data_IF_620292663719
#
_entry.id   IF_620292663719
#
_cell.length_a   1.000
_cell.length_b   1.000
_cell.length_c   1.000
_cell.angle_alpha   90.00
_cell.angle_beta   90.00
_cell.angle_gamma   90.00
#
_symmetry.space_group_name_H-M   'P 1'
#
loop_
_entity.id
_entity.type
_entity.pdbx_description
1 polymer ?
#
# COMPACT_ATOMS: atom_id res chain seq x y z
N UNK A 1 -24.26 4.56 -18.25
CA UNK A 1 -25.25 5.61 -17.98
C UNK A 1 -24.27 6.77 -17.69
N UNK A 2 -24.40 8.00 -18.06
CA UNK A 2 -23.90 9.46 -17.79
C UNK A 2 -23.83 9.49 -17.02
N UNK A 3 -22.01 9.64 -16.46
CA UNK A 3 -21.31 10.23 -15.33
C UNK A 3 -21.65 12.02 -15.27
N UNK A 4 -22.48 12.17 -14.65
CA UNK A 4 -22.45 13.72 -13.97
C UNK A 4 -21.65 13.87 -13.62
N UNK A 5 -20.63 15.08 -13.78
CA UNK A 5 -20.03 15.86 -13.13
C UNK A 5 -20.39 16.44 -11.97
N UNK A 6 -19.61 16.50 -10.49
CA UNK A 6 -20.21 17.20 -9.57
C UNK A 6 -19.90 18.63 -9.53
N UNK A 7 -21.46 19.57 -9.77
CA UNK A 7 -20.66 21.21 -9.19
C UNK A 7 -20.43 21.74 -8.66
N UNK A 8 -20.41 21.23 -7.40
CA UNK A 8 -20.10 22.06 -5.97
C UNK A 8 -18.65 22.34 -5.81
N UNK A 9 -18.02 22.14 -6.51
CA UNK A 9 -15.95 21.91 -6.62
C UNK A 9 -16.09 22.75 -7.57
N UNK A 10 -16.41 22.75 -9.07
CA UNK A 10 -16.15 23.71 -10.25
C UNK A 10 -16.87 25.24 -9.90
N UNK A 11 -17.34 25.43 -8.56
CA UNK A 11 -17.52 27.00 -8.70
C UNK A 11 -17.18 27.94 -7.30
N UNK A 12 -16.01 27.14 -7.02
CA UNK A 12 -15.13 27.72 -5.97
C UNK A 12 -14.07 28.79 -6.25
N UNK A 13 -14.42 29.92 -6.43
CA UNK A 13 -13.49 30.92 -6.73
C UNK A 13 -12.06 31.02 -5.79
N UNK A 14 -11.01 31.22 -6.59
CA UNK A 14 -9.44 31.55 -6.07
C UNK A 14 -9.60 32.45 -4.93
N UNK A 15 -9.60 31.73 -3.60
CA UNK A 15 -9.38 32.59 -2.45
C UNK A 15 -10.74 32.33 -1.65
N UNK A 16 -11.47 31.58 -2.05
CA UNK A 16 -12.73 31.54 -1.33
C UNK A 16 -12.81 30.70 -0.17
N UNK A 17 -12.73 30.80 1.09
CA UNK A 17 -12.33 30.28 2.21
C UNK A 17 -13.69 29.14 2.82
N UNK A 18 -13.65 27.86 2.73
CA UNK A 18 -14.77 27.13 3.31
C UNK A 18 -14.01 26.83 4.37
N UNK A 19 -15.43 26.88 5.25
CA UNK A 19 -15.39 26.61 6.73
C UNK A 19 -16.08 25.36 6.84
N UNK A 20 -15.86 24.40 7.93
CA UNK A 20 -16.86 22.80 8.07
C UNK A 20 -16.52 22.81 9.44
N UNK A 21 -17.19 22.55 10.50
CA UNK A 21 -16.98 21.77 11.27
C UNK A 21 -16.73 20.37 11.21
N UNK A 22 -15.68 19.77 11.84
CA UNK A 22 -14.85 18.41 11.74
C UNK A 22 -15.01 17.69 12.81
N UNK A 23 -14.92 16.37 12.61
CA UNK A 23 -14.09 15.50 13.33
C UNK A 23 -12.73 15.23 13.28
N UNK A 24 -11.73 15.14 14.47
CA UNK A 24 -10.38 15.06 14.62
C UNK A 24 -10.75 13.59 13.92
N UNK A 25 -9.61 13.33 13.37
CA UNK A 25 -9.33 12.08 12.59
C UNK A 25 -8.39 10.86 13.96
N UNK A 26 -8.09 11.36 14.56
CA UNK A 26 -7.62 10.90 15.93
C UNK A 26 -8.52 10.86 17.34
N UNK A 27 -8.98 11.46 18.03
CA UNK A 27 -9.42 11.77 19.28
C UNK A 27 -11.18 11.78 18.62
N UNK A 28 -11.41 12.03 17.50
CA UNK A 28 -13.24 12.26 17.09
C UNK A 28 -13.51 13.77 17.55
N UNK A 29 -12.78 14.62 18.19
CA UNK A 29 -13.11 15.65 18.94
C UNK A 29 -13.69 16.86 17.82
N UNK A 30 -14.92 17.44 18.12
CA UNK A 30 -15.54 18.14 17.02
C UNK A 30 -14.69 19.69 17.12
N UNK A 31 -14.15 20.28 15.90
CA UNK A 31 -13.66 21.32 15.77
C UNK A 31 -13.79 22.01 14.46
N UNK A 32 -13.72 23.78 14.16
CA UNK A 32 -13.46 23.93 12.89
C UNK A 32 -12.16 23.78 12.22
N UNK A 33 -12.49 23.53 10.99
CA UNK A 33 -11.48 23.74 9.89
C UNK A 33 -11.95 24.48 8.69
N UNK A 34 -10.85 25.01 8.14
CA UNK A 34 -10.89 26.01 7.00
C UNK A 34 -9.76 25.51 6.65
N UNK A 35 -10.34 25.53 4.89
CA UNK A 35 -9.71 25.19 3.95
C UNK A 35 -9.86 25.76 2.82
N UNK A 36 -9.12 26.17 1.80
CA UNK A 36 -9.38 27.13 0.77
C UNK A 36 -8.58 26.27 -0.53
N UNK A 37 -9.18 26.94 -1.98
CA UNK A 37 -8.87 25.93 -3.24
C UNK A 37 -9.32 24.06 -3.29
N UNK A 38 -9.89 23.99 -4.30
CA UNK A 38 -9.91 22.36 -4.79
C UNK A 38 -9.76 22.23 -5.96
N UNK A 39 -8.71 21.48 -6.26
CA UNK A 39 -8.16 21.08 -7.29
C UNK A 39 -9.08 19.42 -7.47
N UNK A 40 -9.37 18.85 -8.47
CA UNK A 40 -9.55 17.64 -8.35
C UNK A 40 -8.05 16.60 -9.24
N UNK A 41 -7.95 15.60 -8.26
CA UNK A 41 -6.51 15.52 -8.37
C UNK A 41 -6.85 13.63 -8.81
N UNK A 42 -7.59 13.33 -8.13
CA UNK A 42 -8.39 11.92 -8.34
C UNK A 42 -9.75 11.58 -8.89
N UNK A 43 -10.43 10.54 -9.63
CA UNK A 43 -11.76 10.54 -10.16
C UNK A 43 -11.89 9.07 -9.60
N UNK A 44 -11.98 8.44 -9.30
CA UNK A 44 -12.38 6.57 -8.95
C UNK A 44 -13.87 6.09 -9.08
N UNK A 45 -13.89 4.98 -9.22
CA UNK A 45 -15.43 4.33 -8.58
C UNK A 45 -15.81 4.38 -7.04
N UNK A 46 -15.21 4.77 -6.18
CA UNK A 46 -15.57 5.05 -4.91
C UNK A 46 -15.62 6.69 -4.40
N UNK A 47 -15.03 7.65 -5.45
CA UNK A 47 -15.32 9.07 -5.08
C UNK A 47 -14.38 9.99 -5.78
N UNK A 48 -14.55 11.28 -5.53
CA UNK A 48 -13.53 12.52 -5.87
C UNK A 48 -12.40 12.32 -5.14
N UNK A 49 -11.39 12.94 -5.33
CA UNK A 49 -9.89 13.38 -4.64
C UNK A 49 -9.65 14.81 -5.06
N UNK A 50 -9.54 15.60 -3.93
CA UNK A 50 -9.41 16.98 -4.28
C UNK A 50 -8.26 16.93 -3.56
N UNK A 51 -7.40 17.87 -4.45
CA UNK A 51 -6.20 18.36 -3.33
C UNK A 51 -6.67 19.95 -2.97
N UNK A 52 -5.88 20.52 -1.42
CA UNK A 52 -6.58 21.85 -1.21
C UNK A 52 -5.69 22.32 0.01
N UNK A 53 -5.88 23.93 0.31
CA UNK A 53 -4.95 24.12 1.11
C UNK A 53 -5.84 24.68 2.96
N UNK A 54 -4.93 24.08 3.64
CA UNK A 54 -5.51 24.41 4.93
C UNK A 54 -4.97 26.02 5.52
N UNK A 55 -6.01 26.65 6.44
CA UNK A 55 -6.17 27.52 6.68
C UNK A 55 -6.04 27.34 8.34
N UNK A 56 -5.13 28.63 9.04
CA UNK A 56 -4.34 29.52 8.32
C UNK A 56 -2.47 28.76 8.36
N UNK A 57 -3.00 27.66 8.49
CA UNK A 57 -1.50 26.55 8.70
C UNK A 57 -1.24 27.34 6.74
N UNK A 58 -1.53 26.82 5.86
CA UNK A 58 -0.88 26.92 4.25
C UNK A 58 -0.72 25.71 3.96
N UNK A 59 -0.84 24.50 4.88
CA UNK A 59 -0.74 23.03 4.51
C UNK A 59 -0.92 22.78 3.36
N UNK A 60 -0.86 21.54 2.58
CA UNK A 60 -1.71 21.04 1.65
C UNK A 60 -2.08 19.54 1.63
N UNK A 61 -3.61 19.60 1.53
CA UNK A 61 -4.32 18.41 2.19
C UNK A 61 -4.54 17.93 0.84
N UNK A 62 -5.62 16.95 1.09
CA UNK A 62 -6.73 15.78 0.32
C UNK A 62 -7.60 15.66 0.68
N UNK A 63 -8.29 16.02 -0.16
CA UNK A 63 -10.24 15.49 0.57
C UNK A 63 -10.85 14.55 -0.46
N UNK A 64 -10.48 13.45 0.43
CA UNK A 64 -11.48 12.31 -0.45
C UNK A 64 -12.73 12.60 -0.33
N UNK A 65 -13.51 12.67 -1.27
CA UNK A 65 -15.28 12.68 -0.70
C UNK A 65 -16.37 11.44 -1.52
N UNK A 66 -16.73 10.39 -0.56
CA UNK A 66 -17.22 9.34 -0.84
C UNK A 66 -18.59 9.38 -0.39
N UNK A 67 -19.62 8.50 -1.13
CA UNK A 67 -21.49 8.82 -1.25
C UNK A 67 -21.10 7.70 -0.20
N UNK A 68 -21.98 8.13 0.96
CA UNK A 68 -22.29 7.67 2.36
C UNK A 68 -23.52 6.81 2.13
N UNK A 69 -23.70 5.70 2.13
CA UNK A 69 -24.77 4.73 2.44
C UNK A 69 -25.09 4.96 3.91
N UNK A 70 -26.25 5.81 3.94
CA UNK A 70 -26.69 6.19 5.51
C UNK A 70 -26.89 4.73 6.84
N UNK A 71 -27.18 3.68 5.87
CA UNK A 71 -27.24 2.66 6.62
C UNK A 71 -26.15 1.60 7.21
N UNK A 72 -24.60 1.98 6.69
CA UNK A 72 -23.24 1.37 6.49
C UNK A 72 -22.59 1.97 7.49
N UNK A 73 -22.03 1.66 8.15
CA UNK A 73 -20.60 2.26 8.84
C UNK A 73 -19.85 2.33 7.70
N UNK A 74 -18.88 3.35 7.34
CA UNK A 74 -17.85 3.69 6.36
C UNK A 74 -16.74 2.58 6.89
N UNK A 75 -15.72 1.64 6.41
CA UNK A 75 -15.32 0.73 7.20
C UNK A 75 -13.88 1.66 6.23
N UNK A 76 -13.87 2.49 5.43
CA UNK A 76 -12.35 3.15 5.21
C UNK A 76 -12.25 3.93 6.72
N UNK A 77 -13.58 4.61 6.81
CA UNK A 77 -12.93 5.64 7.93
C UNK A 77 -12.91 4.75 9.12
N UNK A 78 -13.04 3.67 9.57
CA UNK A 78 -13.21 2.95 10.54
C UNK A 78 -11.87 2.80 10.66
N UNK A 79 -11.15 2.12 9.87
CA UNK A 79 -9.93 1.42 9.65
C UNK A 79 -8.45 3.12 9.84
N UNK A 80 -9.22 3.83 9.18
CA UNK A 80 -8.25 5.03 8.76
C UNK A 80 -7.93 5.68 10.45
N UNK A 81 -8.83 5.84 11.55
CA UNK A 81 -9.31 6.08 12.58
C UNK A 81 -7.72 5.64 13.53
N UNK A 82 -7.79 3.98 13.23
CA UNK A 82 -7.01 3.37 14.24
C UNK A 82 -5.43 2.72 13.66
N UNK A 83 -5.19 3.08 12.07
CA UNK A 83 -4.00 2.92 11.70
C UNK A 83 -3.05 4.13 11.67
N UNK A 84 -1.96 4.37 12.04
CA UNK A 84 -0.75 5.36 12.81
C UNK A 84 0.07 4.79 12.29
N UNK A 85 1.25 5.43 10.80
CA UNK A 85 2.39 4.72 10.74
C UNK A 85 2.85 5.74 9.71
N UNK A 86 4.32 5.93 9.52
CA UNK A 86 5.21 6.88 8.86
C UNK A 86 4.85 6.68 7.36
N UNK A 87 4.66 5.36 7.15
CA UNK A 87 4.12 4.46 5.71
C UNK A 87 2.74 4.79 5.16
N UNK A 88 2.03 5.37 6.25
CA UNK A 88 0.59 5.33 6.00
C UNK A 88 0.21 6.78 5.66
N UNK A 89 -0.77 6.70 5.05
CA UNK A 89 -1.55 8.50 4.85
C UNK A 89 -2.14 8.49 5.93
N UNK A 90 -1.76 9.91 6.74
CA UNK A 90 -2.11 10.22 7.82
C UNK A 90 -4.00 10.93 7.76
N UNK A 91 -5.15 10.04 8.38
CA UNK A 91 -5.98 11.35 8.54
C UNK A 91 -6.10 11.79 9.75
N UNK A 92 -6.14 13.12 8.72
CA UNK A 92 -6.28 14.46 9.69
C UNK A 92 -7.96 14.94 10.39
N UNK A 93 -8.69 14.70 10.02
CA UNK A 93 -10.40 15.03 10.00
C UNK A 93 -11.01 14.05 8.99
N UNK A 94 -12.17 14.12 9.21
CA UNK A 94 -13.45 13.83 8.85
C UNK A 94 -14.72 14.86 8.97
N UNK A 95 -15.37 14.49 8.09
CA UNK A 95 -17.16 15.21 7.86
C UNK A 95 -17.88 14.60 7.01
N UNK A 96 -19.03 15.37 7.24
CA UNK A 96 -20.31 14.92 6.30
C UNK A 96 -20.64 15.78 5.95
N UNK A 97 -20.74 15.54 4.74
CA UNK A 97 -21.78 16.50 3.81
C UNK A 97 -22.61 16.42 2.72
N UNK A 98 -24.15 17.23 2.61
CA UNK A 98 -25.23 16.89 1.93
C UNK A 98 -24.86 17.41 -0.14
N UNK A 99 -24.81 16.22 -0.52
CA UNK A 99 -25.57 16.17 -1.67
C UNK A 99 -25.76 17.07 -2.58
N UNK A 100 -25.94 17.06 -3.59
CA UNK A 100 -26.63 18.38 -4.78
C UNK A 100 -28.03 17.43 -4.68
N UNK A 101 -28.20 16.19 -4.89
CA UNK A 101 -29.54 15.18 -4.57
C UNK A 101 -30.25 15.28 -3.14
N UNK A 102 -31.49 15.88 -2.87
CA UNK A 102 -32.28 15.44 -1.95
C UNK A 102 -31.90 14.01 -1.24
N UNK A 103 -31.29 13.99 0.40
CA UNK A 103 -30.64 12.41 0.54
C UNK A 103 -29.56 11.89 0.21
N UNK A 104 -28.82 12.69 -0.71
CA UNK A 104 -27.56 12.37 -0.92
C UNK A 104 -26.57 12.85 0.50
N UNK A 105 -25.27 11.96 1.23
CA UNK A 105 -24.65 12.69 2.02
C UNK A 105 -23.51 12.05 1.53
N UNK A 106 -22.58 13.18 1.86
CA UNK A 106 -21.04 13.00 1.05
C UNK A 106 -20.15 12.64 2.55
N UNK A 107 -19.68 11.62 2.77
CA UNK A 107 -18.49 11.19 3.92
C UNK A 107 -17.29 11.96 2.87
N UNK A 108 -16.76 12.78 3.87
CA UNK A 108 -15.34 13.66 3.11
C UNK A 108 -14.45 13.01 4.18
N UNK A 109 -12.99 12.57 4.22
CA UNK A 109 -11.31 11.86 4.72
C UNK A 109 -10.86 13.56 4.16
N UNK A 110 -10.50 13.86 4.95
CA UNK A 110 -9.12 14.92 4.97
C UNK A 110 -7.80 14.42 5.39
N UNK A 111 -6.82 14.32 4.63
CA UNK A 111 -6.07 13.12 4.77
C UNK A 111 -4.50 14.26 4.48
N UNK A 112 -3.16 13.87 4.56
CA UNK A 112 -1.94 14.77 4.43
C UNK A 112 -1.92 14.39 2.93
N UNK A 113 -1.75 15.67 2.08
CA UNK A 113 -1.25 15.59 0.62
C UNK A 113 0.24 15.00 0.51
N UNK A 114 -0.12 13.94 -0.09
CA UNK A 114 1.70 13.52 -1.21
C UNK A 114 1.68 14.12 -2.30
N UNK A 115 2.72 14.37 -3.17
CA UNK A 115 2.53 15.25 -4.01
C UNK A 115 2.47 14.44 -5.55
N UNK A 116 3.35 12.62 -5.10
CA UNK A 116 3.29 11.90 -6.55
C UNK A 116 3.11 10.42 -6.39
N UNK A 117 2.57 9.62 -6.80
CA UNK A 117 2.73 8.13 -7.11
C UNK A 117 3.56 7.44 -7.41
N UNK A 118 3.57 6.25 -7.29
CA UNK A 118 4.33 5.23 -7.74
C UNK A 118 4.34 4.78 -9.25
N UNK A 119 2.99 4.98 -9.24
CA UNK A 119 2.54 4.91 -10.55
C UNK A 119 3.25 6.14 -11.89
N UNK A 120 3.16 7.23 -11.38
CA UNK A 120 3.59 8.59 -12.15
C UNK A 120 5.12 8.40 -12.25
N UNK A 121 5.87 8.13 -10.79
CA UNK A 121 7.14 8.34 -10.75
C UNK A 121 7.80 6.81 -12.16
N UNK A 122 7.27 5.61 -11.84
CA UNK A 122 7.72 4.59 -13.04
C UNK A 122 7.53 4.94 -14.25
N UNK A 123 6.29 5.75 -14.74
CA UNK A 123 5.78 6.48 -16.03
C UNK A 123 6.63 7.28 -16.57
N UNK A 124 7.20 8.27 -15.42
CA UNK A 124 8.92 9.10 -15.76
C UNK A 124 9.44 7.95 -16.25
N UNK A 125 10.19 7.84 -15.46
CA UNK A 125 10.97 6.77 -16.18
C UNK A 125 11.30 5.81 -17.40
N UNK A 126 9.63 5.43 -17.59
CA UNK A 126 9.68 4.62 -18.65
C UNK A 126 9.73 5.97 -20.06
N UNK A 127 9.67 7.07 -19.96
CA UNK A 127 9.25 7.84 -20.97
C UNK A 127 10.82 8.37 -21.11
N UNK A 128 11.81 8.37 -20.19
CA UNK A 128 13.06 8.56 -20.48
C UNK A 128 13.91 7.20 -21.15
N UNK A 129 12.97 6.19 -21.09
CA UNK A 129 13.55 4.67 -21.66
C UNK A 129 14.48 4.26 -20.76
N UNK A 130 14.35 4.55 -19.61
CA UNK A 130 15.14 3.65 -18.14
C UNK A 130 14.54 3.47 -17.44
N UNK A 131 14.48 2.85 -16.30
CA UNK A 131 13.96 1.66 -15.15
C UNK A 131 14.04 2.67 -14.53
N UNK A 132 13.17 2.67 -13.66
CA UNK A 132 13.35 2.76 -11.98
C UNK A 132 14.57 2.52 -11.48
N UNK A 133 15.92 3.97 -10.76
CA UNK A 133 17.02 3.21 -10.12
C UNK A 133 16.43 2.14 -8.98
N UNK A 134 17.77 1.17 -8.86
CA UNK A 134 17.47 -0.43 -7.97
C UNK A 134 17.52 0.57 -6.59
N UNK A 135 18.21 1.47 -5.74
CA UNK A 135 17.93 1.96 -4.85
C UNK A 135 16.94 2.30 -4.58
N UNK A 136 15.79 3.05 -5.40
CA UNK A 136 14.44 3.47 -5.26
C UNK A 136 13.75 2.51 -5.05
N UNK A 137 13.67 1.78 -5.95
CA UNK A 137 13.20 -0.01 -5.69
C UNK A 137 13.24 -0.15 -4.38
N UNK A 138 14.32 -0.88 -3.89
CA UNK A 138 14.92 -0.80 -2.70
C UNK A 138 14.33 -0.48 -1.57
N UNK A 139 13.96 1.14 -1.34
CA UNK A 139 13.35 2.22 -0.76
C UNK A 139 11.88 1.96 -0.20
N UNK A 140 11.27 2.06 -1.84
CA UNK A 140 10.14 2.28 -1.88
C UNK A 140 9.38 0.65 -1.64
N UNK A 141 10.10 -0.16 -2.10
CA UNK A 141 9.58 -1.96 -1.42
C UNK A 141 9.81 -2.39 -0.09
N UNK A 142 10.75 -1.54 0.65
CA UNK A 142 11.13 -1.70 2.09
C UNK A 142 10.04 -0.91 2.74
N UNK A 143 9.75 -0.23 2.24
CA UNK A 143 8.49 1.01 3.17
C UNK A 143 7.10 0.66 3.24
N UNK A 144 6.83 -0.27 1.79
CA UNK A 144 5.68 -0.73 1.39
C UNK A 144 5.53 -1.79 2.42
N UNK A 145 6.15 -2.68 2.69
CA UNK A 145 6.63 -3.81 3.35
C UNK A 145 6.20 -3.63 4.73
N UNK A 146 7.18 -2.54 5.05
CA UNK A 146 6.90 -1.88 6.63
C UNK A 146 5.64 -1.61 7.12
N UNK A 147 4.75 -0.68 5.85
CA UNK A 147 3.12 -0.02 5.98
C UNK A 147 2.34 -1.30 6.23
N UNK A 148 2.63 -3.05 5.25
CA UNK A 148 2.19 -3.84 5.72
C UNK A 148 1.98 -4.94 6.42
N UNK A 149 3.25 -4.74 6.89
CA UNK A 149 3.78 -5.60 8.20
C UNK A 149 2.96 -4.99 9.19
N UNK A 150 2.80 -3.36 9.52
CA UNK A 150 2.03 -3.06 10.73
C UNK A 150 0.39 -3.26 10.64
N UNK A 151 -0.18 -2.81 9.37
CA UNK A 151 -1.39 -3.23 9.03
C UNK A 151 -1.93 -4.82 9.19
N UNK A 152 -0.83 -5.88 9.19
CA UNK A 152 -1.06 -7.23 8.81
C UNK A 152 -0.92 -7.70 10.21
N UNK A 153 -0.28 -6.78 10.96
CA UNK A 153 -0.50 -7.95 12.67
C UNK A 153 -1.79 -6.82 13.47
N UNK A 154 -2.66 -5.89 12.55
CA UNK A 154 -3.59 -5.77 13.08
C UNK A 154 -5.20 -6.54 12.44
N UNK A 155 -4.56 -7.46 11.78
CA UNK A 155 -5.47 -8.20 10.60
C UNK A 155 -5.92 -7.34 9.57
N UNK A 156 -5.65 -6.60 9.64
CA UNK A 156 -6.22 -5.45 8.10
C UNK A 156 -5.31 -5.99 6.97
N UNK A 157 -6.23 -6.40 6.18
CA UNK A 157 -5.83 -6.67 4.47
C UNK A 157 -5.73 -5.09 3.81
N UNK A 158 -5.29 -4.93 2.96
CA UNK A 158 -5.45 -3.78 1.83
C UNK A 158 -6.18 -4.19 0.92
N UNK A 159 -5.96 -5.44 0.25
CA UNK A 159 -6.77 -5.49 -1.17
C UNK A 159 -7.04 -4.96 -2.03
N UNK A 160 -5.92 -3.56 -2.41
CA UNK A 160 -5.51 -3.15 -3.52
C UNK A 160 -4.32 -2.45 -3.56
N UNK A 161 -3.35 -3.36 -3.28
CA UNK A 161 -2.39 -2.40 -3.48
C UNK A 161 -1.65 -2.72 -5.06
N UNK A 162 -1.68 -1.45 -5.30
CA UNK A 162 -0.71 -1.03 -6.78
C UNK A 162 -0.37 0.67 -6.77
N UNK A 163 0.37 0.48 -8.01
CA UNK A 163 1.12 1.53 -7.88
C UNK A 163 0.79 3.08 -8.09
N UNK A 164 -0.74 3.05 -8.36
CA UNK A 164 -1.63 4.38 -7.72
C UNK A 164 -1.94 4.28 -6.38
N UNK A 165 -1.83 3.45 -5.37
CA UNK A 165 -2.31 3.77 -4.14
C UNK A 165 -0.93 3.90 -3.39
N UNK A 166 0.13 4.14 -3.88
CA UNK A 166 1.41 3.90 -3.10
C UNK A 166 2.11 5.63 -3.23
N UNK A 167 1.68 6.43 -2.65
CA UNK A 167 1.93 7.91 -2.77
C UNK A 167 3.41 7.95 -2.50
N UNK A 168 4.24 9.21 -2.98
CA UNK A 168 5.71 9.14 -3.23
C UNK A 168 5.80 10.74 -2.76
N UNK A 169 6.73 11.28 -1.63
CA UNK A 169 7.56 12.50 -2.08
C UNK A 169 8.92 12.14 -2.48
N UNK A 170 8.89 12.64 -4.18
CA UNK A 170 10.75 12.28 -4.26
C UNK A 170 11.89 13.16 -4.22
N UNK A 171 11.07 14.45 -3.30
CA UNK A 171 12.07 14.55 -2.56
C UNK A 171 12.83 14.17 -1.32
N UNK A 172 12.07 13.81 -0.40
CA UNK A 172 12.54 13.11 1.43
C UNK A 172 12.35 11.59 0.80
N UNK A 173 12.02 10.55 -0.65
CA UNK A 173 11.67 9.47 -0.81
C UNK A 173 10.84 8.65 0.49
N UNK A 174 10.36 9.44 0.81
CA UNK A 174 8.79 8.89 1.85
C UNK A 174 7.76 8.19 1.00
N UNK A 175 7.21 7.02 1.44
CA UNK A 175 6.31 6.09 0.07
C UNK A 175 4.96 6.20 1.20
N UNK A 176 4.20 6.48 1.35
CA UNK A 176 2.63 6.12 1.82
C UNK A 176 1.78 5.50 1.10
N UNK A 177 1.71 4.67 2.08
CA UNK A 177 0.36 3.58 1.40
C UNK A 177 -1.44 4.37 1.85
N UNK A 178 -1.65 4.66 0.67
CA UNK A 178 -3.26 5.27 1.12
C UNK A 178 -4.28 4.50 -0.01
N UNK A 179 -5.99 4.86 0.01
CA UNK A 179 -6.94 4.25 -0.25
C UNK A 179 -7.23 3.02 0.26
N UNK A 180 -7.67 2.78 1.52
CA UNK A 180 -8.55 1.82 2.46
C UNK A 180 -9.99 1.65 2.16
N UNK A 181 -10.24 1.94 0.77
CA UNK A 181 -11.45 1.95 0.41
C UNK A 181 -11.93 0.60 -0.09
N UNK A 182 -11.39 -0.19 0.00
CA UNK A 182 -11.23 -1.96 -0.43
C UNK A 182 -10.79 -2.54 0.89
N UNK A 183 -10.10 -1.93 1.82
CA UNK A 183 -9.14 -2.51 3.17
C UNK A 183 -10.26 -3.35 3.96
N UNK A 184 -9.98 -4.27 4.35
CA UNK A 184 -10.68 -5.13 5.61
C UNK A 184 -10.48 -6.05 6.63
N UNK A 185 -9.91 -5.64 8.09
CA UNK A 185 -10.14 -7.00 8.86
C UNK A 185 -10.43 -8.24 8.43
N UNK A 186 -9.80 -9.08 8.20
CA UNK A 186 -9.83 -10.73 8.04
C UNK A 186 -10.15 -11.34 9.23
N UNK A 187 -11.01 -11.95 9.25
CA UNK A 187 -11.75 -13.13 10.54
C UNK A 187 -11.76 -14.19 9.96
N UNK A 188 -11.08 -15.09 10.33
CA UNK A 188 -10.94 -16.06 10.32
C UNK A 188 -12.65 -17.37 9.88
N UNK A 189 -12.17 -18.03 9.50
CA UNK A 189 -13.37 -18.74 9.00
C UNK A 189 -14.57 -17.55 7.87
N UNK A 190 -14.59 -15.99 8.38
CA UNK A 190 -15.44 -15.38 7.77
C UNK A 190 -15.23 -15.06 6.06
N UNK A 191 -16.14 -15.92 5.41
CA UNK A 191 -15.88 -15.69 3.64
C UNK A 191 -15.65 -13.84 3.58
N UNK A 192 -15.06 -13.83 2.78
CA UNK A 192 -14.55 -12.56 1.75
C UNK A 192 -15.23 -12.73 0.15
N UNK A 193 -15.11 -11.44 -0.23
CA UNK A 193 -15.95 -11.20 -1.75
C UNK A 193 -14.10 -11.54 -2.49
N UNK A 194 -14.18 -12.11 -3.52
CA UNK A 194 -12.61 -13.05 -4.04
C UNK A 194 -12.58 -11.75 -5.16
N UNK A 195 -13.60 -10.84 -5.61
CA UNK A 195 -13.54 -10.10 -7.15
C UNK A 195 -13.19 -8.72 -6.25
N UNK A 196 -12.03 -8.61 -6.35
CA UNK A 196 -11.53 -7.72 -5.25
C UNK A 196 -9.86 -7.48 -6.07
N UNK A 197 -8.95 -6.21 -5.27
CA UNK A 197 -8.09 -5.91 -6.00
C UNK A 197 -7.76 -5.52 -7.62
N UNK A 198 -7.12 -4.68 -7.96
CA UNK A 198 -6.35 -4.60 -9.35
C UNK A 198 -6.06 -5.18 -10.20
N UNK A 199 -7.07 -5.84 -11.51
CA UNK A 199 -6.46 -6.93 -12.14
C UNK A 199 -4.82 -7.22 -11.77
N UNK A 200 -4.03 -6.37 -12.64
CA UNK A 200 -2.32 -7.01 -12.69
C UNK A 200 -1.88 -7.65 -11.25
N UNK A 201 -2.61 -7.08 -10.46
CA UNK A 201 -2.00 -7.14 -9.04
C UNK A 201 -2.93 -8.36 -8.30
N UNK A 202 -3.86 -8.66 -8.72
CA UNK A 202 -4.56 -9.41 -8.45
C UNK A 202 -3.57 -11.23 -8.03
N UNK A 203 -3.72 -11.47 -6.74
CA UNK A 203 -3.63 -13.43 -6.43
C UNK A 203 -4.56 -14.63 -6.93
N UNK A 204 -3.42 -15.79 -7.43
CA UNK A 204 -4.21 -16.09 -8.37
C UNK A 204 -5.06 -17.24 -7.61
N UNK A 205 -5.10 -17.17 -6.37
CA UNK A 205 -6.43 -17.84 -5.29
C UNK A 205 -7.95 -17.10 -5.26
N UNK A 206 -7.61 -15.64 -5.79
CA UNK A 206 -8.64 -14.67 -6.30
C UNK A 206 -9.24 -14.98 -7.23
N UNK A 207 -8.40 -15.20 -8.31
CA UNK A 207 -8.11 -15.55 -9.80
C UNK A 207 -9.80 -17.23 -9.89
N UNK A 208 -9.02 -17.67 -8.69
CA UNK A 208 -9.88 -18.97 -8.71
C UNK A 208 -11.15 -18.98 -7.82
N UNK A 209 -11.34 -17.56 -7.50
CA UNK A 209 -12.60 -17.21 -6.55
C UNK A 209 -12.73 -17.84 -5.52
N UNK A 210 -11.66 -17.68 -4.69
CA UNK A 210 -11.34 -17.88 -2.89
C UNK A 210 -12.16 -17.31 -2.13
N UNK A 211 -12.64 -17.45 -1.04
CA UNK A 211 -13.17 -16.39 0.04
C UNK A 211 -12.55 -16.65 1.32
N UNK A 212 -12.41 -17.77 1.65
CA UNK A 212 -10.86 -17.44 2.56
C UNK A 212 -9.17 -17.46 2.61
N UNK A 213 -9.25 -16.43 1.67
CA UNK A 213 -7.71 -15.41 1.86
C UNK A 213 -7.32 -14.79 2.92
N UNK A 214 -5.98 -14.75 3.05
CA UNK A 214 -5.54 -14.00 4.47
C UNK A 214 -4.84 -12.40 3.49
N UNK A 215 -4.27 -11.93 4.87
CA UNK A 215 -3.00 -11.03 4.30
C UNK A 215 -2.11 -10.97 3.17
N UNK A 216 -1.90 -12.58 2.79
CA UNK A 216 -0.99 -12.61 1.73
C UNK A 216 -0.92 -12.44 0.26
N UNK A 217 -2.47 -11.82 0.03
CA UNK A 217 -2.82 -11.46 -1.35
C UNK A 217 -2.40 -10.18 -1.54
N UNK A 218 -1.81 -9.52 -0.41
CA UNK A 218 -1.07 -7.40 -0.52
C UNK A 218 0.50 -8.33 -0.69
N UNK A 219 0.78 -9.59 -0.38
CA UNK A 219 2.12 -9.97 -0.65
C UNK A 219 1.91 -10.08 -1.90
N UNK A 220 1.20 -10.89 -2.68
CA UNK A 220 1.60 -11.26 -3.71
C UNK A 220 1.45 -9.73 -4.77
N UNK A 221 0.42 -8.96 -4.09
CA UNK A 221 0.59 -7.87 -5.24
C UNK A 221 1.90 -7.13 -5.25
N UNK A 222 2.17 -7.06 -3.76
CA UNK A 222 3.93 -6.31 -3.61
C UNK A 222 4.74 -7.02 -4.64
N UNK A 223 4.46 -8.06 -4.60
CA UNK A 223 5.90 -8.91 -5.50
C UNK A 223 5.29 -8.34 -7.45
N UNK A 224 3.91 -8.00 -7.55
CA UNK A 224 3.64 -7.61 -8.85
C UNK A 224 4.33 -5.96 -9.19
N UNK A 225 3.95 -5.43 -7.47
CA UNK A 225 4.47 -3.93 -7.81
C UNK A 225 6.02 -4.10 -7.84
N UNK A 226 6.76 -4.65 -7.12
CA UNK A 226 8.11 -4.86 -6.95
C UNK A 226 8.78 -5.23 -8.62
N UNK A 227 8.39 -6.23 -9.21
CA UNK A 227 8.31 -7.29 -10.64
C UNK A 227 8.02 -5.78 -11.48
N UNK A 228 7.20 -4.81 -11.48
CA UNK A 228 6.71 -3.68 -12.58
C UNK A 228 7.79 -2.55 -12.56
N UNK A 229 8.00 -2.40 -11.12
CA UNK A 229 9.08 -1.10 -10.98
C UNK A 229 10.74 -1.21 -11.42
N UNK A 230 10.91 -3.17 -11.83
CA UNK A 230 12.56 -2.92 -12.15
C UNK A 230 12.29 -3.55 -13.75
N UNK A 231 10.66 -3.69 -13.87
CA UNK A 231 10.27 -4.13 -15.61
C UNK A 231 10.30 -3.05 -16.44
N UNK A 232 10.20 -2.02 -15.70
CA UNK A 232 9.00 -0.50 -16.43
C UNK A 232 7.73 -0.85 -16.85
N UNK A 233 7.27 -1.87 -16.63
CA UNK A 233 5.88 -2.54 -17.24
C UNK A 233 5.58 -3.46 -16.07
N UNK A 234 3.63 -3.93 -16.01
CA UNK A 234 2.98 -4.96 -15.67
C UNK A 234 3.92 -6.24 -15.64
N UNK A 235 4.16 -6.95 -14.80
CA UNK A 235 4.96 -8.68 -15.06
C UNK A 235 3.49 -9.19 -15.49
N UNK A 236 2.07 -8.95 -15.40
CA UNK A 236 1.41 -10.11 -15.74
C UNK A 236 -0.05 -9.33 -16.19
N UNK A 237 -0.39 -9.18 -17.35
CA UNK A 237 -0.89 -7.41 -18.47
C UNK A 237 -1.84 -8.38 -18.74
N UNK A 238 -3.27 -8.79 -18.04
CA UNK A 238 -3.83 -9.72 -18.54
C UNK A 238 -5.42 -8.79 -18.66
N UNK A 239 -6.00 -9.29 -19.87
CA UNK A 239 -7.03 -8.40 -20.23
C UNK A 239 -8.48 -8.95 -19.16
N UNK A 240 -8.68 -9.97 -19.30
CA UNK A 240 -9.86 -10.64 -18.41
C UNK A 240 -9.31 -11.74 -17.41
N UNK A 241 -10.02 -11.58 -16.35
CA UNK A 241 -9.77 -12.98 -15.08
C UNK A 241 -8.94 -13.74 -15.13
N UNK A 242 -9.19 -14.54 -16.92
CA UNK A 242 -8.72 -15.93 -17.34
C UNK A 242 -7.40 -15.31 -17.59
N UNK A 243 -7.51 -14.30 -18.73
CA UNK A 243 -6.06 -13.90 -19.05
C UNK A 243 -5.09 -13.80 -18.10
N UNK A 244 -5.52 -13.09 -17.04
CA UNK A 244 -4.87 -13.18 -15.90
C UNK A 244 -4.00 -14.35 -15.89
N UNK A 245 -4.58 -15.21 -15.37
CA UNK A 245 -4.17 -16.60 -14.86
C UNK A 245 -3.37 -16.75 -16.18
N UNK A 246 -3.42 -17.05 -16.86
CA UNK A 246 -2.68 -17.49 -18.09
C UNK A 246 -1.22 -16.62 -17.82
N UNK A 247 -1.35 -15.46 -18.03
CA UNK A 247 0.02 -14.70 -17.87
C UNK A 247 0.67 -15.05 -16.45
N UNK A 248 -0.15 -15.31 -15.69
CA UNK A 248 1.09 -15.86 -14.50
C UNK A 248 1.06 -17.42 -14.66
N UNK A 249 0.88 -18.06 -15.52
CA UNK A 249 0.79 -19.51 -15.76
C UNK A 249 2.17 -19.54 -17.01
N UNK A 250 2.08 -18.19 -17.82
CA UNK A 250 3.52 -18.33 -18.48
C UNK A 250 4.71 -17.93 -17.90
N UNK A 251 4.73 -17.73 -16.69
CA UNK A 251 6.27 -17.20 -15.94
C UNK A 251 6.20 -17.93 -14.97
N UNK A 252 4.85 -18.48 -14.33
CA UNK A 252 5.47 -19.70 -13.10
C UNK A 252 4.92 -21.24 -13.31
N UNK A 253 4.67 -21.06 -14.69
CA UNK A 253 4.36 -22.56 -14.74
C UNK A 253 3.08 -22.83 -14.86
N UNK A 254 2.65 -24.21 -15.03
CA UNK A 254 1.36 -24.70 -14.52
C UNK A 254 1.11 -25.14 -13.18
N UNK A 255 0.53 -24.82 -12.52
CA UNK A 255 0.53 -25.00 -10.94
C UNK A 255 0.44 -26.11 -10.71
N UNK A 256 0.68 -27.09 -10.02
CA UNK A 256 0.18 -28.44 -9.37
C UNK A 256 -1.19 -28.29 -8.81
N UNK A 257 -1.47 -29.47 -8.85
CA UNK A 257 -3.03 -30.29 -8.41
C UNK A 257 -2.74 -29.17 -6.66
N UNK A 258 -1.28 -29.78 -6.01
CA UNK A 258 -1.94 -29.38 -4.53
C UNK A 258 -1.86 -27.50 -4.64
N UNK A 259 -0.58 -26.57 -5.21
CA UNK A 259 -0.88 -25.17 -5.86
C UNK A 259 -2.27 -25.34 -5.48
N UNK A 260 -3.15 -25.94 -6.67
CA UNK A 260 -4.74 -25.63 -6.93
C UNK A 260 -5.17 -25.89 -5.81
N UNK A 261 -5.27 -26.89 -4.55
CA UNK A 261 -6.06 -27.45 -3.68
C UNK A 261 -5.50 -25.81 -2.44
N UNK A 262 -4.24 -25.52 -2.48
CA UNK A 262 -4.20 -24.39 -1.41
C UNK A 262 -5.17 -22.89 -1.56
N UNK A 263 -4.84 -22.78 -3.35
CA UNK A 263 -5.74 -21.21 -3.65
C UNK A 263 -7.35 -21.88 -3.28
N UNK A 264 -7.82 -22.32 -4.05
CA UNK A 264 -9.23 -22.75 -3.95
C UNK A 264 -9.75 -24.41 -4.53
N UNK A 265 -9.70 -25.33 -3.42
CA UNK A 265 -10.37 -26.65 -3.43
C UNK A 265 -11.44 -27.19 -4.16
N UNK A 266 -12.42 -25.81 -4.83
CA UNK A 266 -13.03 -26.54 -5.29
C UNK A 266 -12.85 -26.37 -6.92
N UNK A 267 -11.65 -26.19 -7.27
CA UNK A 267 -10.93 -25.36 -8.61
C UNK A 267 -10.12 -26.93 -8.98
N UNK A 268 -9.94 -28.09 -8.46
CA UNK A 268 -9.39 -28.71 -8.73
C UNK A 268 -9.09 -29.87 -9.88
N UNK A 269 -10.29 -30.05 -9.86
CA UNK A 269 -10.66 -30.98 -11.30
C UNK A 269 -10.04 -30.22 -13.19
N UNK A 270 -9.89 -28.88 -13.07
CA UNK A 270 -9.65 -28.32 -13.88
C UNK A 270 -8.06 -28.00 -14.46
N UNK A 271 -8.57 -28.38 -15.55
CA UNK A 271 -7.36 -29.00 -16.70
C UNK A 271 -6.57 -27.89 -17.52
N UNK A 272 -5.73 -27.70 -17.03
CA UNK A 272 -4.92 -26.28 -17.73
C UNK A 272 -3.70 -26.91 -19.14
N UNK A 273 -3.56 -26.41 -19.72
CA UNK A 273 -2.46 -27.05 -20.75
C UNK A 273 -0.97 -26.60 -19.91
N UNK A 274 0.07 -28.02 -20.24
CA UNK A 274 0.96 -27.85 -19.48
C UNK A 274 2.33 -27.14 -20.02
N UNK A 275 3.10 -26.04 -19.28
CA UNK A 275 3.45 -25.23 -19.54
C UNK A 275 4.76 -25.42 -18.28
N UNK A 276 5.80 -25.08 -18.80
CA UNK A 276 7.43 -25.12 -17.94
C UNK A 276 7.25 -23.67 -17.28
N UNK A 277 8.11 -23.27 -15.99
CA UNK A 277 7.76 -22.50 -15.69
C UNK A 277 8.86 -21.37 -16.28
N UNK A 278 8.92 -20.47 -16.89
CA UNK A 278 10.18 -19.50 -17.29
C UNK A 278 10.61 -18.92 -16.14
N UNK A 279 12.12 -19.21 -16.17
CA UNK A 279 13.32 -18.56 -15.22
C UNK A 279 13.00 -17.50 -15.03
N UNK A 280 13.22 -16.69 -13.70
CA UNK A 280 12.87 -15.14 -13.38
C UNK A 280 14.32 -14.85 -13.89
N UNK A 281 15.61 -15.26 -13.93
CA UNK A 281 16.61 -14.83 -14.29
C UNK A 281 16.26 -14.20 -15.59
N UNK A 282 15.67 -15.10 -16.41
CA UNK A 282 15.48 -14.96 -17.69
C UNK A 282 14.47 -13.72 -18.28
N UNK A 283 13.42 -13.42 -17.26
CA UNK A 283 12.36 -12.45 -17.07
C UNK A 283 13.57 -11.13 -16.79
N UNK A 284 14.02 -11.05 -15.24
CA UNK A 284 14.61 -10.43 -15.35
C UNK A 284 16.38 -10.24 -15.36
N UNK A 285 16.66 -9.43 -16.78
CA UNK A 285 18.06 -9.76 -17.26
C UNK A 285 19.11 -9.10 -16.65
N UNK A 286 18.82 -8.23 -16.68
CA UNK A 286 20.03 -7.11 -15.59
C UNK A 286 19.51 -7.11 -13.89
N UNK A 287 18.55 -7.85 -13.18
CA UNK A 287 18.77 -8.00 -12.27
C UNK A 287 19.74 -8.40 -11.07
N UNK A 288 20.08 -8.10 -9.85
CA UNK A 288 20.80 -9.16 -9.04
C UNK A 288 20.12 -10.24 -8.41
N UNK A 289 20.82 -11.05 -8.15
CA UNK A 289 20.47 -12.86 -7.67
C UNK A 289 19.44 -12.45 -6.62
N UNK A 290 19.69 -11.21 -5.48
CA UNK A 290 18.92 -10.86 -4.42
C UNK A 290 17.03 -10.18 -4.51
N UNK A 291 17.52 -9.42 -5.54
CA UNK A 291 15.92 -8.70 -6.18
C UNK A 291 15.18 -9.99 -7.00
N UNK A 292 15.60 -10.65 -7.70
CA UNK A 292 15.21 -12.45 -8.49
C UNK A 292 14.77 -12.80 -7.00
N UNK A 293 15.82 -13.57 -6.09
CA UNK A 293 15.23 -14.31 -4.72
C UNK A 293 13.95 -13.73 -4.50
N UNK A 294 13.91 -12.62 -4.22
CA UNK A 294 12.67 -11.78 -3.28
C UNK A 294 11.53 -11.93 -4.12
N UNK A 295 11.82 -11.63 -5.39
CA UNK A 295 10.38 -11.56 -6.23
C UNK A 295 9.90 -13.19 -6.13
N UNK A 296 11.00 -14.02 -5.98
CA UNK A 296 10.34 -15.76 -6.23
C UNK A 296 9.76 -15.66 -4.90
N UNK A 297 10.44 -15.38 -3.97
CA UNK A 297 10.01 -15.80 -2.63
C UNK A 297 8.23 -14.53 -2.33
N UNK A 298 7.86 -14.13 -3.02
CA UNK A 298 6.87 -13.12 -3.08
C UNK A 298 5.48 -13.43 -3.92
N UNK A 299 6.34 -14.04 -5.34
CA UNK A 299 5.38 -14.47 -6.44
C UNK A 299 4.76 -16.04 -6.33
N UNK A 300 4.57 -16.99 -5.13
CA UNK A 300 4.11 -18.29 -5.00
C UNK A 300 2.81 -18.68 -5.18
N UNK A 301 2.46 -19.51 -5.96
CA UNK A 301 1.21 -19.86 -6.28
C UNK A 301 0.60 -20.65 -4.74
N UNK A 302 0.78 -21.25 -3.82
CA UNK A 302 0.63 -21.52 -2.24
C UNK A 302 0.81 -20.33 -1.16
N UNK A 303 -0.41 -19.20 -0.75
CA UNK A 303 -0.86 -18.11 -0.48
C UNK A 303 0.69 -18.19 1.11
N UNK A 304 0.21 -19.61 2.00
CA UNK A 304 1.12 -19.82 2.71
C UNK A 304 2.81 -19.95 2.98
N UNK A 305 3.19 -19.71 1.69
CA UNK A 305 4.53 -19.88 0.77
C UNK A 305 5.00 -18.85 1.16
N UNK A 306 4.32 -18.13 0.43
CA UNK A 306 5.18 -16.56 0.33
C UNK A 306 5.29 -15.63 1.48
N UNK A 307 6.60 -15.19 1.62
CA UNK A 307 7.52 -14.65 2.73
C UNK A 307 6.40 -13.60 3.22
N UNK A 308 6.23 -12.98 4.90
CA UNK A 308 5.31 -12.45 5.13
C UNK A 308 6.43 -10.80 5.13
N UNK A 309 5.34 -9.89 4.94
CA UNK A 309 6.24 -8.66 4.94
C UNK A 309 6.90 -8.61 5.88
N UNK A 310 6.91 -8.89 7.08
CA UNK A 310 8.51 -8.69 8.29
C UNK A 310 9.38 -9.77 7.68
N UNK A 311 9.33 -10.33 7.10
CA UNK A 311 9.86 -11.44 6.72
C UNK A 311 10.74 -10.87 6.08
N UNK A 312 10.48 -10.10 4.93
CA UNK A 312 10.35 -9.73 3.45
C UNK A 312 11.58 -8.87 4.07
N UNK A 313 11.32 -7.97 4.87
CA UNK A 313 11.84 -6.58 5.22
C UNK A 313 13.62 -7.24 5.41
N UNK A 314 13.99 -8.42 6.14
CA UNK A 314 15.29 -8.72 6.98
C UNK A 314 15.97 -9.54 5.50
N UNK A 315 15.04 -9.54 4.34
CA UNK A 315 15.65 -9.95 2.82
C UNK A 315 17.27 -9.33 2.71
N UNK A 316 18.10 -9.92 2.10
CA UNK A 316 19.61 -9.16 1.69
C UNK A 316 19.57 -8.34 0.49
N UNK A 317 18.27 -8.35 0.03
CA UNK A 317 17.83 -7.38 -0.92
C UNK A 317 17.97 -5.60 -0.72
N UNK A 318 17.88 -5.51 1.11
CA UNK A 318 17.48 -4.43 1.41
C UNK A 318 18.86 -4.00 2.30
N UNK A 319 19.87 -4.72 2.51
CA UNK A 319 20.87 -4.50 3.39
C UNK A 319 22.01 -3.47 3.17
N UNK A 320 21.55 -3.04 1.57
CA UNK A 320 22.13 -1.24 1.44
C UNK A 320 21.56 -0.28 1.88
N UNK A 321 19.86 -0.35 2.09
CA UNK A 321 19.49 0.62 3.25
C UNK A 321 20.08 0.70 4.81
N UNK A 322 20.50 -0.63 5.04
CA UNK A 322 21.22 -0.62 6.77
C UNK A 322 22.62 0.24 6.55
N UNK A 323 23.40 0.34 5.24
CA UNK A 323 24.49 0.88 5.35
C UNK A 323 24.03 2.47 6.24
N UNK A 324 24.97 2.90 7.13
CA UNK A 324 24.91 4.56 7.11
C UNK A 324 25.59 5.42 6.30
N UNK A 325 25.84 5.13 5.40
CA UNK A 325 26.74 5.44 4.43
C UNK A 325 25.90 5.46 3.35
N UNK A 326 25.23 5.06 3.15
CA UNK A 326 23.93 4.86 1.79
C UNK A 326 23.34 6.53 1.66
N UNK A 327 23.18 6.99 0.81
CA UNK A 327 22.82 7.90 0.31
C UNK A 327 21.66 7.68 -0.98
N UNK A 328 20.74 8.83 -1.30
CA UNK A 328 19.53 8.78 -2.42
C UNK A 328 20.00 9.55 -3.62
N UNK A 329 20.40 9.34 -4.80
CA UNK A 329 20.76 10.02 -5.73
C UNK A 329 19.56 11.13 -6.26
N UNK A 330 19.35 12.43 -6.59
CA UNK A 330 18.90 12.99 -7.56
C UNK A 330 18.26 12.36 -8.70
N UNK A 331 17.48 11.69 -8.97
CA UNK A 331 17.31 10.63 -9.80
C UNK A 331 15.96 11.66 -10.89
N UNK A 332 15.52 12.41 -10.24
CA UNK A 332 14.96 13.26 -10.84
C UNK A 332 14.93 14.49 -12.04
N UNK A 333 16.50 15.12 -11.45
CA UNK A 333 16.92 16.39 -12.03
C UNK A 333 18.26 16.41 -12.24
N UNK A 334 18.82 14.65 -12.61
CA UNK A 334 19.99 14.99 -12.77
C UNK A 334 21.30 16.23 -12.04
N UNK A 335 21.24 16.18 -10.99
CA UNK A 335 22.05 17.59 -10.14
C UNK A 335 23.09 16.55 -9.94
N UNK A 336 23.30 15.06 -9.76
CA UNK A 336 24.48 14.43 -8.89
C UNK A 336 24.29 14.97 -7.35
N UNK A 337 23.11 15.06 -6.81
CA UNK A 337 23.05 16.12 -5.63
C UNK A 337 22.75 14.37 -4.57
N UNK A 338 23.60 14.15 -3.99
CA UNK A 338 23.68 12.91 -3.00
C UNK A 338 22.90 13.43 -1.88
N UNK A 339 21.52 12.66 -1.34
CA UNK A 339 20.40 13.39 -0.24
C UNK A 339 20.73 11.92 0.85
N UNK A 340 19.85 12.22 1.74
CA UNK A 340 19.81 11.08 3.02
C UNK A 340 18.74 10.55 3.17
N UNK A 341 18.77 9.11 3.07
CA UNK A 341 17.47 8.16 3.20
C UNK A 341 16.63 8.96 4.47
N UNK A 342 15.61 8.50 4.37
CA UNK A 342 13.88 8.74 5.26
C UNK A 342 14.20 8.23 6.28
N UNK A 343 13.78 8.72 7.65
CA UNK A 343 13.66 7.70 8.71
C UNK A 343 13.09 6.22 8.28
N UNK A 344 13.86 4.87 8.53
CA UNK A 344 13.96 3.50 8.17
C UNK A 344 13.35 2.30 9.19
N UNK A 345 14.16 3.14 10.38
CA UNK A 345 14.38 2.08 11.46
C UNK A 345 13.83 2.55 12.65
N UNK A 346 13.24 3.77 12.79
CA UNK A 346 12.32 4.31 13.91
C UNK A 346 11.24 3.34 14.28
N UNK A 347 11.54 2.22 14.49
CA UNK A 347 10.55 1.19 14.71
C UNK A 347 10.04 1.54 16.34
N UNK A 348 8.36 1.52 15.94
CA UNK A 348 7.44 1.55 17.27
C UNK A 348 7.39 -0.09 18.19
N UNK A 349 7.18 0.35 19.30
CA UNK A 349 7.42 -1.21 20.18
C UNK A 349 5.79 -2.43 19.27
N UNK A 350 5.16 -1.66 18.44
CA UNK A 350 4.24 -2.54 18.38
C UNK A 350 5.11 -2.94 16.68
N UNK A 351 5.57 -2.66 16.28
CA UNK A 351 6.14 -3.36 14.74
C UNK A 351 7.40 -4.40 15.48
N UNK A 352 8.12 -4.01 16.57
CA UNK A 352 8.93 -4.85 17.21
C UNK A 352 8.50 -6.10 17.73
N UNK A 353 7.26 -5.95 18.22
CA UNK A 353 6.40 -7.07 18.68
C UNK A 353 6.16 -8.22 17.54
N UNK A 354 5.90 -7.59 16.30
CA UNK A 354 4.82 -8.24 14.98
C UNK A 354 5.88 -9.41 14.82
N UNK A 355 7.68 -9.60 14.84
CA UNK A 355 8.38 -10.75 14.83
C UNK A 355 9.32 -10.53 15.66
N UNK A 356 9.44 -10.51 16.95
CA UNK A 356 10.62 -10.25 17.66
C UNK A 356 11.87 -10.78 17.49
N UNK A 357 12.05 -12.34 16.87
CA UNK A 357 13.18 -12.97 16.93
C UNK A 357 13.72 -11.95 15.61
N UNK A 358 13.16 -11.12 14.90
CA UNK A 358 14.07 -10.51 13.78
C UNK A 358 14.34 -9.13 13.91
N UNK A 359 14.08 -8.71 15.19
CA UNK A 359 14.72 -7.22 15.71
C UNK A 359 16.09 -7.17 15.82
N UNK A 360 16.95 -7.85 15.92
CA UNK A 360 18.15 -7.91 15.40
C UNK A 360 18.93 -8.04 14.26
N UNK A 361 18.28 -8.30 12.85
CA UNK A 361 18.17 -7.89 11.57
C UNK A 361 17.32 -6.83 11.34
N UNK A 362 16.64 -6.41 11.18
CA UNK A 362 15.43 -5.14 11.42
C UNK A 362 16.14 -3.96 11.64
N UNK A 363 17.01 -4.15 13.05
CA UNK A 363 17.46 -2.71 14.01
C UNK A 363 18.69 -2.75 13.48
N UNK A 364 19.68 -2.24 12.60
CA UNK A 364 21.02 -1.68 12.27
C UNK A 364 21.93 -1.59 13.39
N UNK A 365 23.11 -2.16 13.40
CA UNK A 365 23.56 -1.55 15.00
C UNK A 365 24.13 0.14 15.17
N UNK A 366 23.59 0.60 14.89
CA UNK A 366 23.84 2.17 14.24
C UNK A 366 22.61 2.85 15.31
N UNK A 367 22.21 1.85 15.21
CA UNK A 367 19.83 2.73 14.98
C UNK A 367 19.29 2.20 17.01
N UNK A 368 20.15 1.24 17.02
CA UNK A 368 20.26 0.83 18.52
C UNK A 368 20.42 1.43 19.76
N UNK A 369 21.68 2.33 20.04
CA UNK A 369 21.62 2.80 20.77
C UNK A 369 20.24 4.10 20.73
N UNK A 370 19.69 4.45 19.65
CA UNK A 370 18.68 5.64 19.79
C UNK A 370 17.22 5.25 20.41
N UNK A 371 17.49 3.87 19.68
CA UNK A 371 15.75 3.23 20.09
C UNK A 371 15.94 3.07 21.81
N UNK A 372 17.01 2.54 22.24
CA UNK A 372 17.63 1.84 23.54
C UNK A 372 17.41 3.42 24.44
N UNK A 373 17.43 4.34 24.02
CA UNK A 373 17.01 6.03 24.83
C UNK A 373 15.28 6.21 24.99
N UNK A 374 15.00 5.71 24.05
CA UNK A 374 13.52 5.75 24.33
C UNK A 374 12.56 4.56 24.31
N UNK A 375 13.04 3.78 25.17
CA UNK A 375 12.94 2.60 25.85
C UNK A 375 12.90 0.90 25.03
N UNK A 376 13.45 1.29 23.73
CA UNK A 376 13.50 0.26 23.15
C UNK A 376 14.54 -0.52 22.90
N UNK A 377 14.87 -1.42 24.28
CA UNK A 377 15.90 -2.14 24.26
C UNK A 377 15.73 -3.33 23.06
N UNK A 378 16.51 -3.40 22.33
CA UNK A 378 16.20 -4.90 21.97
C UNK A 378 16.74 -6.09 22.42
N UNK A 379 17.92 -6.05 23.09
CA UNK A 379 18.03 -7.14 23.76
C UNK A 379 17.39 -7.16 25.22
N UNK A 380 16.96 -6.75 25.38
CA UNK A 380 15.81 -7.08 26.61
C UNK A 380 13.93 -6.60 26.10
N UNK A 381 13.66 -6.94 25.06
CA UNK A 381 12.48 -6.29 24.62
C UNK A 381 11.69 -7.09 24.87
N UNK A 382 10.45 -6.40 25.60
CA UNK A 382 9.35 -7.10 25.99
C UNK A 382 7.84 -7.36 24.96
N UNK A 383 7.52 -7.87 24.02
CA UNK A 383 6.35 -7.72 22.85
C UNK A 383 5.45 -7.51 23.58
N UNK A 384 4.34 -7.04 22.94
CA UNK A 384 2.65 -7.19 22.69
C UNK A 384 2.57 -8.09 22.27
N UNK A 385 1.15 -8.76 23.42
CA UNK A 385 0.65 -10.28 22.45
C UNK A 385 -0.44 -9.42 20.94
N UNK A 386 -0.51 -10.67 20.65
CA UNK A 386 -1.56 -10.84 19.66
C UNK A 386 -3.02 -10.34 19.99
N UNK A 387 -3.35 -10.32 20.76
CA UNK A 387 -4.37 -9.76 21.16
C UNK A 387 -4.53 -8.52 21.35
N UNK A 388 -3.08 -7.49 21.93
CA UNK A 388 -2.93 -6.20 21.94
C UNK A 388 -2.61 -5.32 20.65
N UNK A 389 -2.10 -6.05 19.51
CA UNK A 389 -1.91 -5.72 18.39
C UNK A 389 -3.16 -5.56 17.55
N UNK A 390 -3.90 -6.60 17.31
CA UNK A 390 -4.90 -7.02 16.80
C UNK A 390 -6.11 -5.41 16.92
N UNK A 391 -6.53 -5.09 15.53
CA UNK A 391 -7.25 -3.91 15.15
C UNK A 391 -8.62 -4.23 16.02
N UNK A 392 -9.41 -3.34 16.88
CA UNK A 392 -10.84 -3.72 17.57
C UNK A 392 -11.14 -2.43 17.10
N UNK A 393 -12.08 -2.26 15.81
CA UNK A 393 -13.63 -1.19 15.85
C UNK A 393 -14.30 -1.17 16.57
N UNK A 394 -15.06 0.09 17.27
CA UNK A 394 -15.94 0.28 18.06
C UNK A 394 -17.35 0.59 16.88
#
# INVERSE_FOLDING_TARGET
MSAHRPNAFNSLRMGEVIREKVQDGITGETRDLQYTQCKIVGNGSFGVVFQTKLSPSGEDAAIKRVLQDKRFKNRELQIMRIVRHPNIVQLKAFYYSNGERKDEVYLNLVQEFVPETVYRASRFFNKMKTTMPILEVKLYIYQLFRALAYIHSQGICHRDIKPQNLLLDPNSGILKLCDFGSAKILVPNEPNVSYICSRYYRAPELIFGATNYTTKIDVWSTGCVMAELMLGQPLFPGESGIDQLVEIIKVLGTPTREQIRTMNPNYMEHKFPQIKPHPFNKVFRKADANAIDLIARLLEYTPTERQSAIDAMVHPFFDELRDPNTKLPDSRHGTGQLRDLPALFDFTRHELSIAPSLNPKLVPAHIRPVLASQGLDIDHFTPLTEQEMMAKLD
#
